data_IF_464982396360
#
_entry.id   IF_464982396360
#
_cell.length_a   1.000
_cell.length_b   1.000
_cell.length_c   1.000
_cell.angle_alpha   90.00
_cell.angle_beta   90.00
_cell.angle_gamma   90.00
#
_symmetry.space_group_name_H-M   'P 1'
#
loop_
_entity.id
_entity.type
_entity.pdbx_description
1 polymer ?
#
# COMPACT_ATOMS: atom_id res chain seq x y z
N UNK A 1 13.99 -7.42 5.36
CA UNK A 1 13.02 -6.58 4.80
C UNK A 1 12.81 -5.52 5.56
N UNK A 2 13.60 -4.61 6.46
CA UNK A 2 13.09 -3.50 7.21
C UNK A 2 12.99 -2.34 6.88
N UNK A 3 14.24 -2.42 5.54
CA UNK A 3 14.70 -1.34 5.16
C UNK A 3 13.72 -1.08 3.33
N UNK A 4 13.21 -1.56 2.93
CA UNK A 4 12.36 -1.36 1.80
C UNK A 4 10.53 -0.45 2.07
N UNK A 5 10.54 -0.49 3.58
CA UNK A 5 9.56 0.03 4.30
C UNK A 5 9.68 1.72 4.89
N UNK A 6 11.13 1.89 4.89
CA UNK A 6 11.46 3.39 5.12
C UNK A 6 10.95 4.43 4.42
N UNK A 7 11.06 4.34 3.06
CA UNK A 7 10.98 4.87 1.89
C UNK A 7 9.56 5.23 2.13
N UNK A 8 8.31 4.29 1.80
CA UNK A 8 7.40 4.26 2.08
C UNK A 8 6.65 4.26 3.78
N UNK A 9 7.08 4.54 4.43
CA UNK A 9 7.01 4.73 5.92
C UNK A 9 6.44 6.41 5.80
N UNK A 10 7.35 6.96 5.60
CA UNK A 10 7.05 8.34 5.42
C UNK A 10 5.31 9.03 4.70
N UNK A 11 5.30 8.13 3.79
CA UNK A 11 4.32 8.27 2.95
C UNK A 11 3.23 7.84 3.94
N UNK A 12 3.18 6.75 4.02
CA UNK A 12 2.12 5.34 5.01
C UNK A 12 1.81 6.28 6.39
N UNK A 13 2.97 6.98 7.31
CA UNK A 13 2.66 8.08 8.74
C UNK A 13 1.44 9.06 7.90
N UNK A 14 2.04 9.58 6.61
CA UNK A 14 0.96 10.75 6.47
C UNK A 14 -0.08 10.03 6.12
N UNK A 15 -0.81 8.68 5.64
CA UNK A 15 -1.81 7.96 5.33
C UNK A 15 -2.79 8.12 6.17
N UNK A 16 -4.27 8.49 5.47
CA UNK A 16 -5.29 8.00 6.75
C UNK A 16 -4.83 6.43 7.10
N UNK A 17 -5.08 6.07 8.62
CA UNK A 17 -5.06 4.69 8.93
C UNK A 17 -5.49 3.69 8.06
N UNK A 18 -7.05 3.99 7.86
CA UNK A 18 -7.45 3.18 6.96
C UNK A 18 -7.21 3.14 5.40
N UNK A 19 -7.05 4.05 4.92
CA UNK A 19 -6.07 3.95 3.39
C UNK A 19 -4.42 2.57 3.81
N UNK A 20 -4.17 3.28 4.79
CA UNK A 20 -2.49 2.19 5.20
C UNK A 20 -3.07 1.02 5.42
N UNK A 21 -3.91 0.01 6.28
CA UNK A 21 -4.22 -1.46 6.16
C UNK A 21 -5.02 -1.14 5.06
N UNK A 22 -5.30 -0.88 4.42
CA UNK A 22 -5.86 -1.54 2.57
C UNK A 22 -4.53 -1.55 2.14
N UNK A 23 -3.78 -0.52 2.07
CA UNK A 23 -2.96 -0.58 1.14
C UNK A 23 -1.83 -2.02 1.05
N UNK A 24 -1.58 -2.15 2.71
CA UNK A 24 -0.80 -4.01 3.29
C UNK A 24 -1.51 -4.97 2.63
N UNK A 25 -3.08 -5.00 3.17
CA UNK A 25 -3.91 -5.76 2.13
C UNK A 25 -3.88 -6.11 0.92
N UNK A 26 -3.93 -5.09 0.08
CA UNK A 26 -3.57 -5.23 -1.29
C UNK A 26 -1.87 -5.32 -1.60
N UNK A 27 -0.99 -5.03 -1.07
CA UNK A 27 0.15 -5.66 -1.45
C UNK A 27 -0.16 -6.93 -1.42
N UNK A 28 -0.18 -7.65 0.05
CA UNK A 28 0.03 -8.70 -0.24
C UNK A 28 -0.58 -9.56 -0.85
N UNK A 29 -1.59 -9.20 -1.48
CA UNK A 29 -2.88 -9.82 -2.38
C UNK A 29 -2.12 -10.11 -3.71
N UNK A 30 -1.07 -8.76 -3.94
CA UNK A 30 -0.45 -8.97 -5.40
C UNK A 30 0.96 -9.79 -5.06
N UNK A 31 1.67 -9.74 -3.83
CA UNK A 31 2.87 -10.83 -3.63
C UNK A 31 2.08 -12.08 -3.91
N UNK A 32 1.20 -12.65 -3.51
CA UNK A 32 0.71 -13.44 -3.66
C UNK A 32 -0.02 -14.51 -5.04
N UNK A 33 -0.66 -13.07 -5.91
CA UNK A 33 -1.28 -13.73 -6.76
C UNK A 33 -0.39 -13.50 -8.25
N UNK A 34 0.74 -12.37 -8.09
CA UNK A 34 1.39 -11.64 -9.22
C UNK A 34 2.84 -12.43 -9.16
N UNK A 35 3.62 -12.57 -8.13
CA UNK A 35 4.77 -12.97 -7.85
C UNK A 35 5.79 -11.55 -8.00
N UNK A 36 5.21 -10.78 -7.74
CA UNK A 36 5.73 -9.22 -7.91
C UNK A 36 6.67 -9.32 -6.87
N UNK A 37 7.80 -8.75 -6.39
CA UNK A 37 8.55 -7.84 -5.17
C UNK A 37 7.88 -6.91 -4.53
N UNK A 38 8.26 -7.34 -3.35
CA UNK A 38 7.39 -6.42 -1.95
C UNK A 38 7.47 -5.31 -2.11
N UNK A 39 8.36 -4.63 -2.79
CA UNK A 39 8.41 -3.24 -3.35
C UNK A 39 7.54 -2.51 -4.31
N UNK A 40 7.09 -3.23 -5.17
CA UNK A 40 6.08 -3.08 -6.35
C UNK A 40 4.53 -3.44 -6.10
N UNK A 41 4.43 -4.32 -4.80
CA UNK A 41 3.39 -4.77 -4.36
C UNK A 41 3.04 -3.46 -3.45
N UNK A 42 3.90 -2.88 -2.56
CA UNK A 42 4.11 -2.31 -1.38
C UNK A 42 3.33 -0.75 -2.09
N UNK A 43 4.14 -0.12 -3.17
CA UNK A 43 3.96 1.29 -3.79
C UNK A 43 2.63 0.83 -4.73
N UNK A 44 2.39 -0.22 -5.29
CA UNK A 44 0.81 -0.47 -6.20
C UNK A 44 -0.24 -0.46 -5.14
N UNK A 45 -0.43 -1.44 -4.04
CA UNK A 45 -0.90 -1.41 -2.93
C UNK A 45 -1.37 0.26 -2.30
N UNK A 46 -0.70 0.70 -2.12
CA UNK A 46 -0.98 2.54 -1.51
C UNK A 46 -1.43 2.87 -2.75
N UNK A 47 -1.09 3.46 -4.28
CA UNK A 47 -1.71 4.08 -5.31
C UNK A 47 -3.46 3.42 -5.12
N UNK A 48 -3.70 1.80 -4.49
CA UNK A 48 -4.61 1.77 -5.26
C UNK A 48 -5.56 1.54 -4.04
N UNK A 49 -5.03 1.91 -2.74
CA UNK A 49 -5.94 2.06 -1.58
C UNK A 49 -5.83 3.68 -1.58
N UNK A 50 -5.37 4.76 -1.79
CA UNK A 50 -5.77 5.82 -2.51
C UNK A 50 -6.07 6.23 -2.95
N UNK A 51 -6.67 5.40 -4.07
CA UNK A 51 -8.14 5.97 -5.20
C UNK A 51 -9.26 5.52 -4.49
N UNK A 52 -8.54 4.01 -3.54
CA UNK A 52 -10.12 3.74 -3.13
C UNK A 52 -10.70 4.35 -1.87
N UNK A 53 -10.17 4.91 -1.24
CA UNK A 53 -10.37 5.93 -0.43
C UNK A 53 -10.79 7.47 -0.62
N UNK A 54 -10.14 7.77 -2.29
CA UNK A 54 -10.59 8.83 -2.55
C UNK A 54 -12.22 8.57 -3.26
N UNK A 55 -12.77 7.59 -3.91
CA UNK A 55 -13.84 6.91 -4.48
C UNK A 55 -14.95 7.11 -3.38
N UNK A 56 -14.45 6.75 -1.73
CA UNK A 56 -14.96 6.42 -0.77
C UNK A 56 -15.75 8.08 -0.27
N UNK A 57 -15.23 9.17 -0.43
CA UNK A 57 -15.13 10.73 -0.13
C UNK A 57 -16.04 10.99 -1.28
N UNK A 58 -16.10 10.48 -2.31
CA UNK A 58 -16.67 11.30 -3.36
C UNK A 58 -17.91 11.02 -3.36
#
# INVERSE_FOLDING_TARGET
MDWMFEDFKTDLDTLNPIVREKALSIAKELIEKKDISAKEALSEGIIRAEEWFYDLEG
#
